data_IF_824855538775
#
_entry.id   IF_824855538775
#
_cell.length_a   1.000
_cell.length_b   1.000
_cell.length_c   1.000
_cell.angle_alpha   90.00
_cell.angle_beta   90.00
_cell.angle_gamma   90.00
#
_symmetry.space_group_name_H-M   'P 1'
#
loop_
_entity.id
_entity.type
_entity.pdbx_description
1 polymer ?
#
# COMPACT_ATOMS: atom_id res chain seq x y z
N UNK A 1 -11.00 -16.45 16.87
CA UNK A 1 -9.21 -15.72 16.00
C UNK A 1 -9.67 -16.62 15.63
N UNK A 2 -9.45 -18.32 15.39
CA UNK A 2 -9.05 -19.41 14.04
C UNK A 2 -10.47 -19.41 12.87
N UNK A 3 -11.07 -18.38 13.22
CA UNK A 3 -12.24 -18.25 12.07
C UNK A 3 -11.98 -16.92 10.94
N UNK A 4 -10.70 -16.43 11.53
CA UNK A 4 -10.38 -15.41 10.60
C UNK A 4 -9.23 -15.65 9.87
N UNK A 5 -9.09 -15.13 8.37
CA UNK A 5 -8.32 -15.98 7.50
C UNK A 5 -7.12 -14.77 7.72
N UNK A 6 -6.35 -14.73 8.96
CA UNK A 6 -5.36 -13.52 9.27
C UNK A 6 -4.41 -14.17 9.78
N UNK A 7 -3.24 -14.00 10.14
CA UNK A 7 -2.27 -13.99 11.25
C UNK A 7 -2.96 -13.60 12.59
N UNK A 8 -2.76 -14.50 13.73
CA UNK A 8 -2.91 -14.56 15.36
C UNK A 8 -3.42 -13.09 15.60
N UNK A 9 -1.74 -12.22 15.31
CA UNK A 9 -1.58 -10.42 15.84
C UNK A 9 -3.20 -9.87 15.02
N UNK A 10 -2.76 -9.80 13.58
CA UNK A 10 -4.19 -8.80 13.17
C UNK A 10 -5.77 -9.46 13.53
N UNK A 11 -5.70 -10.75 13.77
CA UNK A 11 -7.09 -11.30 14.60
C UNK A 11 -7.72 -10.78 15.53
N UNK A 12 -6.86 -10.35 16.39
CA UNK A 12 -6.53 -10.26 17.78
C UNK A 12 -7.10 -8.68 17.76
N UNK A 13 -6.12 -7.99 16.48
CA UNK A 13 -6.14 -6.46 16.67
C UNK A 13 -8.07 -5.96 16.12
N UNK A 14 -8.59 -7.10 14.97
CA UNK A 14 -10.16 -6.54 14.67
C UNK A 14 -10.89 -6.78 15.59
N UNK A 15 -11.00 -8.10 16.54
CA UNK A 15 -11.56 -8.87 18.19
C UNK A 15 -11.90 -7.69 18.82
N UNK A 16 -10.65 -6.98 19.10
CA UNK A 16 -10.72 -6.06 19.97
C UNK A 16 -11.15 -4.69 19.36
N UNK A 17 -11.08 -4.29 18.34
CA UNK A 17 -11.87 -3.37 17.79
C UNK A 17 -13.29 -3.43 17.49
N UNK A 18 -13.85 -4.65 17.31
CA UNK A 18 -15.33 -5.43 17.71
C UNK A 18 -15.94 -5.38 18.91
N UNK A 19 -14.77 -5.99 19.65
CA UNK A 19 -15.17 -5.72 21.20
C UNK A 19 -15.11 -4.27 21.68
N UNK A 20 -14.43 -3.13 21.34
CA UNK A 20 -14.80 -1.97 21.82
C UNK A 20 -15.85 -1.13 21.24
N UNK A 21 -16.24 -1.62 19.64
CA UNK A 21 -17.37 -1.05 19.27
C UNK A 21 -19.09 -1.48 19.58
N UNK A 22 -18.86 -2.91 20.07
CA UNK A 22 -19.85 -3.35 21.28
C UNK A 22 -20.56 -2.38 22.27
N UNK A 23 -18.82 -2.67 22.86
CA UNK A 23 -19.60 -2.00 24.05
C UNK A 23 -19.57 -0.03 24.38
N UNK A 24 -19.13 0.58 22.84
CA UNK A 24 -19.75 1.83 23.05
C UNK A 24 -21.57 1.90 22.39
N UNK A 25 -22.57 2.31 23.40
CA UNK A 25 -23.80 1.64 23.26
C UNK A 25 -23.77 3.52 22.12
N UNK A 26 -24.33 3.30 20.91
CA UNK A 26 -24.52 4.36 19.80
C UNK A 26 -24.00 5.00 19.49
N UNK A 27 -22.75 4.10 19.17
CA UNK A 27 -21.80 5.11 18.26
C UNK A 27 -22.34 5.10 16.56
N UNK A 28 -22.76 6.44 16.30
CA UNK A 28 -23.07 6.02 14.85
C UNK A 28 -22.21 5.59 13.36
N UNK A 29 -20.78 5.56 13.62
CA UNK A 29 -19.93 5.12 12.54
C UNK A 29 -19.32 4.13 13.22
N UNK A 30 -19.86 3.19 14.12
CA UNK A 30 -19.40 1.72 14.41
C UNK A 30 -18.97 0.66 12.75
N UNK A 31 -19.79 1.00 12.24
CA UNK A 31 -19.69 0.02 11.02
C UNK A 31 -18.25 0.79 9.67
N UNK A 32 -18.26 2.02 10.02
CA UNK A 32 -17.31 2.64 9.35
C UNK A 32 -15.41 2.75 10.08
N UNK A 33 -15.86 2.22 11.27
CA UNK A 33 -14.15 2.26 12.10
C UNK A 33 -14.07 0.62 12.15
N UNK A 34 -15.38 -0.39 12.27
CA UNK A 34 -15.24 -1.47 11.51
C UNK A 34 -14.45 -2.07 10.17
N UNK A 35 -14.98 -1.25 9.23
CA UNK A 35 -14.13 -1.16 7.88
C UNK A 35 -12.95 -0.86 7.57
N UNK A 36 -12.63 0.32 8.34
CA UNK A 36 -11.12 0.69 7.93
C UNK A 36 -10.35 -0.24 8.86
N UNK A 37 -11.09 -0.71 10.16
CA UNK A 37 -10.00 -1.95 10.73
C UNK A 37 -9.55 -3.07 10.04
N UNK A 38 -10.69 -3.80 9.50
CA UNK A 38 -10.67 -4.81 8.31
C UNK A 38 -9.57 -4.68 7.04
N UNK A 39 -10.15 -3.24 6.52
CA UNK A 39 -8.88 -2.80 5.25
C UNK A 39 -7.64 -2.70 5.99
N UNK A 40 -7.31 -2.05 7.47
CA UNK A 40 -6.20 -2.19 7.99
C UNK A 40 -5.36 -3.49 8.39
N UNK A 41 -6.17 -4.85 8.35
CA UNK A 41 -6.21 -5.51 8.86
C UNK A 41 -5.37 -6.67 7.61
N UNK A 42 -6.33 -6.35 6.75
CA UNK A 42 -5.92 -6.68 5.24
C UNK A 42 -4.33 -6.06 4.90
N UNK A 43 -4.26 -4.73 4.91
CA UNK A 43 -2.72 -3.94 4.14
C UNK A 43 -1.60 -4.58 5.23
N UNK A 44 -1.93 -4.78 6.61
CA UNK A 44 -0.61 -5.26 7.22
C UNK A 44 -0.48 -6.61 7.21
N UNK A 45 -1.39 -7.39 6.18
CA UNK A 45 -1.04 -9.16 6.17
C UNK A 45 -1.08 -9.06 4.95
N UNK A 46 -0.32 -7.95 4.17
CA UNK A 46 0.21 -7.98 3.29
C UNK A 46 1.44 -7.36 2.77
N UNK A 47 2.36 -7.58 1.92
CA UNK A 47 3.57 -6.44 1.56
C UNK A 47 2.60 -5.33 1.07
N UNK A 48 3.93 -3.95 1.38
CA UNK A 48 3.15 -2.73 0.98
C UNK A 48 2.57 -2.68 -0.58
N UNK A 49 1.73 -2.44 -0.72
CA UNK A 49 1.26 -1.62 -2.23
C UNK A 49 2.12 -1.05 -3.05
N UNK A 50 2.51 -0.15 -2.59
CA UNK A 50 3.12 0.99 -3.48
C UNK A 50 4.39 0.54 -4.07
N UNK A 51 4.35 0.80 -5.24
CA UNK A 51 5.98 0.52 -5.82
C UNK A 51 7.18 1.50 -5.15
N UNK A 52 7.43 1.10 -3.71
CA UNK A 52 8.67 1.34 -2.91
C UNK A 52 9.60 0.96 -4.05
N UNK A 53 10.51 1.90 -5.10
CA UNK A 53 12.03 1.98 -5.40
C UNK A 53 12.69 2.90 -4.53
N UNK A 54 12.65 2.87 -3.42
CA UNK A 54 13.02 3.85 -2.47
C UNK A 54 14.17 2.70 -1.83
N UNK A 55 14.96 2.91 -2.22
CA UNK A 55 16.60 2.27 -1.46
C UNK A 55 17.29 1.24 -2.55
N UNK A 56 17.56 0.94 -3.70
CA UNK A 56 18.09 0.53 -4.09
C UNK A 56 19.37 1.16 -4.17
N UNK A 57 20.16 2.20 -3.38
CA UNK A 57 21.47 2.74 -3.97
C UNK A 57 22.18 1.48 -4.51
N UNK A 58 22.97 1.53 -5.58
CA UNK A 58 23.88 0.77 -6.40
C UNK A 58 25.15 0.31 -5.48
N UNK A 59 25.40 -0.59 -4.36
CA UNK A 59 26.34 -0.47 -3.77
C UNK A 59 27.25 -1.42 -4.35
N UNK A 60 28.16 -1.08 -5.22
CA UNK A 60 28.85 -1.40 -6.17
C UNK A 60 30.51 -0.33 -6.39
N UNK A 61 31.07 -0.21 -5.76
CA UNK A 61 32.34 -0.02 -5.78
C UNK A 61 32.90 -1.17 -6.51
N UNK A 62 33.65 -1.54 -7.18
CA UNK A 62 34.97 -0.77 -7.72
C UNK A 62 35.80 -1.54 -8.98
N UNK A 63 36.33 -0.65 -9.36
CA UNK A 63 37.28 -1.01 -10.61
C UNK A 63 37.07 -0.81 -12.12
N UNK A 64 37.77 0.22 -12.76
CA UNK A 64 38.15 -0.03 -14.24
C UNK A 64 37.93 -0.48 -15.36
N UNK A 65 37.01 0.61 -16.09
CA UNK A 65 38.63 1.62 -17.09
C UNK A 65 37.88 2.95 -17.59
N UNK A 66 38.60 3.92 -17.58
CA UNK A 66 38.16 4.72 -18.55
C UNK A 66 38.29 4.65 -20.17
N UNK A 67 37.06 4.80 -21.07
CA UNK A 67 37.54 5.39 -22.15
C UNK A 67 35.91 5.86 -23.13
N UNK A 68 34.81 4.99 -22.39
CA UNK A 68 33.08 5.23 -22.85
C UNK A 68 31.90 6.03 -21.96
N UNK A 69 32.84 7.40 -21.22
CA UNK A 69 31.87 7.76 -20.12
C UNK A 69 31.18 8.87 -20.74
N UNK A 70 30.96 9.46 -21.48
CA UNK A 70 30.38 10.85 -21.79
C UNK A 70 28.89 10.10 -22.41
N UNK A 71 28.98 9.00 -22.74
CA UNK A 71 27.22 8.38 -23.74
C UNK A 71 27.02 7.60 -22.31
N UNK A 72 27.20 6.83 -21.60
CA UNK A 72 26.82 6.47 -19.75
C UNK A 72 26.72 7.78 -19.31
N UNK A 73 27.29 8.55 -18.70
CA UNK A 73 27.11 9.62 -17.91
C UNK A 73 25.42 10.43 -18.41
N UNK A 74 25.35 10.56 -19.63
CA UNK A 74 24.29 11.38 -20.24
C UNK A 74 22.92 10.10 -20.16
N UNK A 75 23.06 8.72 -20.45
CA UNK A 75 21.94 7.58 -20.08
C UNK A 75 21.37 7.63 -18.66
N UNK A 76 22.50 7.38 -17.84
CA UNK A 76 22.34 7.19 -16.28
C UNK A 76 21.81 8.91 -16.07
N UNK A 77 22.08 9.96 -16.23
CA UNK A 77 20.94 11.43 -15.66
C UNK A 77 19.86 11.57 -16.23
N UNK A 78 19.82 10.64 -17.64
CA UNK A 78 18.37 10.81 -18.32
C UNK A 78 17.35 9.79 -17.72
N UNK A 79 18.16 8.43 -16.76
CA UNK A 79 17.47 7.76 -16.27
C UNK A 79 17.13 7.56 -14.86
N UNK A 80 18.06 8.97 -14.24
CA UNK A 80 18.14 9.07 -13.52
C UNK A 80 16.90 10.39 -12.85
N UNK A 81 16.76 11.48 -13.74
CA UNK A 81 15.61 12.53 -14.02
C UNK A 81 14.50 11.72 -14.39
N UNK A 82 14.27 10.28 -15.29
CA UNK A 82 13.30 9.63 -15.36
C UNK A 82 12.37 9.51 -14.02
N UNK A 83 13.67 8.79 -13.26
CA UNK A 83 13.22 8.03 -11.98
C UNK A 83 12.90 8.79 -10.99
N UNK A 84 12.90 10.52 -11.13
CA UNK A 84 12.82 11.26 -10.04
C UNK A 84 11.56 11.85 -10.24
N UNK A 85 11.13 12.46 -11.80
CA UNK A 85 9.92 12.72 -12.14
C UNK A 85 8.88 11.20 -11.76
N UNK A 86 9.18 9.94 -12.17
CA UNK A 86 8.35 8.71 -11.49
C UNK A 86 8.31 9.19 -9.88
N UNK A 87 9.18 9.20 -9.31
CA UNK A 87 8.90 9.67 -7.70
C UNK A 87 8.19 10.85 -7.27
N UNK A 88 8.22 11.77 -8.24
CA UNK A 88 7.30 13.11 -7.97
C UNK A 88 5.70 12.19 -8.09
N UNK A 89 5.87 12.00 -9.13
CA UNK A 89 4.43 11.12 -9.82
C UNK A 89 3.45 10.04 -8.54
N UNK A 90 4.68 8.86 -8.15
CA UNK A 90 4.33 8.57 -7.03
C UNK A 90 3.87 8.90 -5.68
N UNK A 91 4.68 10.41 -5.40
CA UNK A 91 4.48 11.22 -4.31
C UNK A 91 3.06 11.85 -4.37
N UNK A 92 3.30 12.23 -5.55
CA UNK A 92 1.69 13.18 -5.94
C UNK A 92 0.09 12.18 -5.36
N UNK A 93 0.52 10.80 -5.75
CA UNK A 93 -0.09 10.02 -6.04
C UNK A 93 -0.61 9.49 -4.53
N UNK A 94 0.21 9.06 -4.07
CA UNK A 94 0.68 8.86 -2.48
C UNK A 94 -0.32 10.06 -1.94
N UNK A 95 0.50 10.97 -2.08
CA UNK A 95 -0.24 12.25 -1.35
C UNK A 95 -1.84 12.28 -0.88
N UNK A 96 -2.44 12.11 -1.74
CA UNK A 96 -3.87 11.84 -2.06
C UNK A 96 -4.70 10.96 -1.33
N UNK A 97 -3.85 9.42 -0.81
CA UNK A 97 -3.98 8.53 0.25
C UNK A 97 -3.43 8.63 1.21
N UNK A 98 -2.52 9.63 1.30
CA UNK A 98 -1.50 9.37 2.66
C UNK A 98 -2.13 9.83 3.70
N UNK A 99 -1.72 9.36 4.86
CA UNK A 99 -2.24 9.51 5.96
C UNK A 99 -1.01 10.03 7.10
N UNK A 100 -0.96 11.22 7.87
CA UNK A 100 0.77 10.99 8.04
C UNK A 100 0.82 9.99 9.13
N UNK A 101 -0.17 9.57 9.90
CA UNK A 101 0.08 9.30 11.36
C UNK A 101 0.76 7.79 11.05
N UNK A 102 0.00 6.93 9.77
CA UNK A 102 0.11 5.42 9.47
C UNK A 102 0.27 5.41 8.14
N UNK A 103 1.28 4.34 8.12
CA UNK A 103 1.55 3.50 6.37
C UNK A 103 0.60 2.45 6.23
N UNK A 104 -0.47 1.84 6.97
CA UNK A 104 -0.94 1.16 6.72
C UNK A 104 -2.52 2.04 6.89
N UNK A 105 -3.00 2.93 7.21
CA UNK A 105 -3.98 3.48 6.99
C UNK A 105 -4.19 4.22 5.37
N UNK A 106 -2.48 4.17 5.40
CA UNK A 106 -2.73 4.93 3.56
C UNK A 106 -2.61 4.33 2.35
N UNK A 107 -2.46 2.87 2.66
CA UNK A 107 -2.67 1.24 1.97
C UNK A 107 -4.19 1.12 2.43
N UNK A 108 -4.55 1.05 3.60
CA UNK A 108 -6.07 1.11 3.53
C UNK A 108 -7.29 2.38 2.76
N UNK A 109 -7.09 3.43 2.54
CA UNK A 109 -7.23 4.49 1.62
C UNK A 109 -6.92 4.11 0.07
N UNK A 110 -6.10 3.83 0.25
CA UNK A 110 -5.72 3.23 -1.87
C UNK A 110 -6.41 2.15 -1.97
N UNK A 111 -6.91 1.21 -0.89
CA UNK A 111 -7.66 -0.12 -1.66
C UNK A 111 -8.81 0.59 -1.12
N UNK A 112 -9.75 1.61 -0.76
CA UNK A 112 -11.15 2.00 -0.67
C UNK A 112 -11.51 2.16 -2.28
N UNK A 113 -9.76 2.60 -2.58
CA UNK A 113 -10.24 3.33 -3.84
C UNK A 113 -10.29 2.34 -5.05
N UNK A 114 -9.69 1.50 -5.12
CA UNK A 114 -9.59 0.39 -5.94
C UNK A 114 -10.30 -0.67 -6.23
N UNK A 115 -10.85 -0.51 -4.56
CA UNK A 115 -12.36 -1.43 -4.66
C UNK A 115 -13.79 -0.51 -5.61
N UNK A 116 -13.70 0.80 -5.59
CA UNK A 116 -14.37 1.26 -6.40
C UNK A 116 -14.07 1.98 -7.94
N UNK A 117 -12.76 1.39 -7.78
CA UNK A 117 -12.37 2.05 -9.43
C UNK A 117 -13.05 0.94 -10.51
N UNK A 118 -13.44 1.34 -11.73
CA UNK A 118 -14.12 0.54 -12.41
C UNK A 118 -13.33 -0.40 -13.41
N UNK A 119 -11.78 -0.20 -13.49
CA UNK A 119 -10.90 -0.71 -13.72
C UNK A 119 -9.46 -0.76 -12.53
N UNK A 120 -9.43 -2.15 -11.91
CA UNK A 120 -8.51 -2.39 -11.14
C UNK A 120 -7.04 -2.26 -11.72
N UNK A 121 -6.78 -2.53 -12.60
CA UNK A 121 -6.14 -2.35 -13.82
C UNK A 121 -5.20 -1.31 -14.18
N UNK A 122 -5.87 -0.35 -14.81
CA UNK A 122 -5.57 0.99 -14.81
C UNK A 122 -5.88 1.60 -13.94
N UNK A 123 -5.83 1.28 -13.03
CA UNK A 123 -5.97 2.39 -11.27
C UNK A 123 -4.66 1.92 -10.86
N UNK A 124 -4.28 0.81 -10.81
CA UNK A 124 -2.81 0.40 -10.36
C UNK A 124 -1.44 0.83 -11.20
N UNK A 125 -1.80 1.02 -12.51
CA UNK A 125 -1.11 1.37 -13.59
C UNK A 125 -0.52 3.19 -13.12
N UNK A 126 -1.80 3.79 -13.08
CA UNK A 126 -2.04 5.25 -13.03
C UNK A 126 -1.44 5.84 -11.46
N UNK A 127 -1.73 4.70 -10.59
CA UNK A 127 -1.13 5.10 -8.88
C UNK A 127 0.49 4.71 -8.65
N UNK A 128 0.68 3.93 -9.88
CA UNK A 128 1.97 3.33 -9.42
C UNK A 128 2.00 2.03 -8.08
N UNK A 129 0.96 1.89 -8.23
CA UNK A 129 0.87 0.26 -7.65
C UNK A 129 0.85 -0.96 -7.96
N UNK A 130 1.38 -2.18 -6.85
CA UNK A 130 1.27 -3.47 -7.55
C UNK A 130 -0.47 -3.91 -7.34
N UNK A 131 -0.47 -4.44 -8.68
CA UNK A 131 -1.65 -4.91 -9.07
C UNK A 131 -2.45 -6.55 -7.67
N UNK A 132 -1.44 -7.23 -7.70
CA UNK A 132 -0.96 -8.15 -6.82
C UNK A 132 -1.39 -8.05 -5.11
N UNK A 133 -1.04 -7.82 -5.07
CA UNK A 133 -1.29 -7.03 -3.14
C UNK A 133 -2.03 -6.42 -3.21
N UNK A 134 -2.75 -5.33 -4.04
CA UNK A 134 -4.26 -5.26 -4.17
C UNK A 134 -5.35 -6.06 -4.50
N UNK A 135 -5.23 -6.55 -5.27
CA UNK A 135 -5.98 -7.51 -5.45
C UNK A 135 -6.73 -8.35 -4.29
N UNK A 136 -5.05 -9.11 -3.74
CA UNK A 136 -5.31 -10.01 -2.59
C UNK A 136 -5.73 -9.31 -1.68
N UNK A 137 -5.53 -8.42 -0.84
CA UNK A 137 -6.06 -7.62 0.07
C UNK A 137 -7.45 -7.20 -0.24
N UNK A 138 -8.06 -7.07 -1.66
CA UNK A 138 -9.27 -6.84 -1.76
C UNK A 138 -10.40 -8.25 -1.84
N UNK A 139 -9.48 -9.47 -1.87
CA UNK A 139 -9.98 -10.80 -1.76
C UNK A 139 -10.43 -10.80 -0.55
N UNK A 140 -9.50 -10.47 0.73
CA UNK A 140 -9.35 -10.26 2.14
C UNK A 140 -10.56 -9.76 3.30
N UNK A 141 -10.73 -8.88 2.02
CA UNK A 141 -11.69 -7.64 2.70
C UNK A 141 -13.15 -7.94 3.02
N UNK A 142 -13.40 -8.35 1.45
CA UNK A 142 -14.33 -8.98 0.90
C UNK A 142 -15.21 -10.37 2.09
N UNK A 143 -14.34 -11.18 2.08
CA UNK A 143 -14.22 -12.90 2.73
C UNK A 143 -14.36 -12.25 4.04
N UNK A 144 -14.53 -11.40 5.12
CA UNK A 144 -14.66 -11.50 6.21
C UNK A 144 -16.05 -11.19 6.68
N UNK A 145 -16.53 -11.99 7.29
CA UNK A 145 -18.26 -12.11 7.57
C UNK A 145 -18.54 -10.99 8.50
N UNK A 146 -19.29 -9.84 8.33
CA UNK A 146 -19.88 -8.77 8.99
C UNK A 146 -21.02 -9.75 9.80
N UNK A 147 -21.28 -10.48 10.80
CA UNK A 147 -21.68 -10.55 11.71
C UNK A 147 -22.03 -10.09 12.79
#
# INVERSE_FOLDING_TARGET
MAQYPMSPCHSRMLLTVIKIMKNQRNYARANLVLGYAIATASALSFPNPFNMQFGRNHDTSDGLDQEGKHFEDNLLMQQEKKRQEEKAMVREARARFCNPCSDALTSANALQSFELAADPFEFCQKKLLHLKPMDDMSKKTTGIPSR
#
